data_IF_550970870220
#
_entry.id   IF_550970870220
#
_cell.length_a   1.000
_cell.length_b   1.000
_cell.length_c   1.000
_cell.angle_alpha   90.00
_cell.angle_beta   90.00
_cell.angle_gamma   90.00
#
_symmetry.space_group_name_H-M   'P 1'
#
loop_
_entity.id
_entity.type
_entity.pdbx_description
1 polymer ?
#
# COMPACT_ATOMS: atom_id res chain seq x y z
N UNK A 1 -13.19 3.60 -12.38
CA UNK A 1 -12.82 3.44 -13.66
C UNK A 1 -14.05 2.28 -14.22
N UNK A 2 -14.27 2.44 -15.49
CA UNK A 2 -15.85 1.36 -15.97
C UNK A 2 -15.25 0.24 -16.50
N UNK A 3 -16.17 -0.84 -16.49
CA UNK A 3 -15.92 -2.20 -16.24
C UNK A 3 -15.32 -2.67 -17.55
N UNK A 4 -14.92 -1.94 -18.62
CA UNK A 4 -14.43 -2.72 -19.76
C UNK A 4 -12.98 -2.10 -19.36
N UNK A 5 -12.55 -1.32 -19.38
CA UNK A 5 -11.25 -0.40 -18.71
C UNK A 5 -10.99 -1.80 -17.77
N UNK A 6 -11.49 -1.97 -16.67
CA UNK A 6 -11.01 -2.93 -15.78
C UNK A 6 -10.96 -4.18 -16.38
N UNK A 7 -11.45 -4.53 -17.37
CA UNK A 7 -11.47 -6.05 -18.49
C UNK A 7 -9.85 -5.89 -18.75
N UNK A 8 -9.77 -5.56 -19.68
CA UNK A 8 -8.30 -5.05 -20.28
C UNK A 8 -7.65 -4.82 -19.34
N UNK A 9 -7.79 -4.32 -18.06
CA UNK A 9 -6.00 -3.91 -17.04
C UNK A 9 -5.79 -5.36 -16.40
N UNK A 10 -6.93 -6.46 -16.32
CA UNK A 10 -6.76 -7.52 -15.42
C UNK A 10 -7.38 -8.79 -16.39
N UNK A 11 -7.33 -8.46 -17.73
CA UNK A 11 -7.24 -9.44 -18.75
C UNK A 11 -8.16 -10.32 -18.94
N UNK A 12 -9.42 -10.46 -18.69
CA UNK A 12 -10.05 -10.69 -18.84
C UNK A 12 -11.62 -10.87 -19.16
N UNK A 13 -12.74 -11.73 -19.42
CA UNK A 13 -14.18 -11.34 -20.25
C UNK A 13 -14.58 -10.53 -19.32
N UNK A 14 -15.39 -9.19 -20.07
CA UNK A 14 -16.16 -8.08 -19.67
C UNK A 14 -16.78 -8.58 -18.71
N UNK A 15 -18.01 -9.74 -19.62
CA UNK A 15 -19.09 -10.50 -18.82
C UNK A 15 -18.25 -11.12 -17.17
N UNK A 16 -17.16 -11.49 -17.14
CA UNK A 16 -16.53 -12.48 -15.81
C UNK A 16 -16.41 -10.84 -14.91
N UNK A 17 -15.81 -9.95 -15.05
CA UNK A 17 -14.95 -8.82 -14.56
C UNK A 17 -16.40 -7.93 -13.89
N UNK A 18 -17.69 -7.96 -14.65
CA UNK A 18 -18.56 -7.12 -14.36
C UNK A 18 -19.40 -8.11 -13.03
N UNK A 19 -19.81 -9.27 -13.28
CA UNK A 19 -19.99 -9.70 -12.21
C UNK A 19 -18.90 -10.07 -11.28
N UNK A 20 -18.23 -10.42 -10.90
CA UNK A 20 -17.19 -10.24 -10.10
C UNK A 20 -16.95 -8.41 -9.30
N UNK A 21 -16.88 -7.47 -10.18
CA UNK A 21 -17.21 -6.11 -9.46
C UNK A 21 -18.21 -6.13 -9.16
N UNK A 22 -19.40 -6.33 -9.58
CA UNK A 22 -21.02 -6.40 -8.55
C UNK A 22 -21.06 -7.44 -6.85
N UNK A 23 -20.53 -8.21 -6.91
CA UNK A 23 -20.37 -9.03 -5.76
C UNK A 23 -19.36 -8.51 -4.60
N UNK A 24 -18.27 -7.67 -5.47
CA UNK A 24 -17.25 -6.54 -4.33
C UNK A 24 -17.93 -5.48 -4.05
N UNK A 25 -19.03 -4.98 -4.94
CA UNK A 25 -20.05 -3.79 -4.57
C UNK A 25 -20.68 -3.96 -3.42
N UNK A 26 -21.36 -5.35 -3.80
CA UNK A 26 -22.32 -6.05 -2.32
C UNK A 26 -21.76 -6.00 -1.42
N UNK A 27 -20.29 -6.49 -0.74
CA UNK A 27 -19.51 -7.05 -0.17
C UNK A 27 -18.83 -5.22 0.30
N UNK A 28 -19.13 -4.06 -0.38
CA UNK A 28 -18.41 -3.03 0.36
C UNK A 28 -16.64 -2.59 0.32
N UNK A 29 -16.50 -3.71 -0.74
CA UNK A 29 -14.95 -3.80 -1.16
C UNK A 29 -14.78 -2.54 -2.55
N UNK A 30 -15.31 -2.24 -3.18
CA UNK A 30 -15.72 -1.21 -4.58
C UNK A 30 -17.07 -0.47 -3.97
N UNK A 31 -17.00 0.03 -4.36
CA UNK A 31 -18.30 1.49 -4.64
C UNK A 31 -18.55 1.16 -6.57
N UNK A 32 -19.64 1.99 -6.30
CA UNK A 32 -19.90 1.95 -7.85
C UNK A 32 -20.77 3.79 -8.47
N UNK A 33 -20.11 4.37 -8.82
CA UNK A 33 -20.75 6.15 -9.10
C UNK A 33 -22.38 5.62 -10.08
N UNK A 34 -22.91 7.14 -10.63
CA UNK A 34 -23.88 7.50 -11.23
C UNK A 34 -23.36 7.10 -12.45
N UNK A 35 -22.35 7.29 -12.67
CA UNK A 35 -21.78 7.51 -14.18
C UNK A 35 -20.84 5.70 -14.14
N UNK A 36 -21.41 4.70 -13.50
CA UNK A 36 -21.11 3.20 -13.85
C UNK A 36 -20.11 3.03 -13.88
N UNK A 37 -19.00 4.12 -12.96
CA UNK A 37 -17.49 3.92 -12.73
C UNK A 37 -17.15 2.95 -11.81
N UNK A 38 -16.44 2.31 -11.33
CA UNK A 38 -15.93 1.49 -10.16
C UNK A 38 -14.76 2.32 -9.73
N UNK A 39 -15.09 2.45 -7.75
CA UNK A 39 -13.74 2.67 -7.22
C UNK A 39 -13.80 2.17 -6.27
N UNK A 40 -13.02 2.91 -4.99
CA UNK A 40 -12.39 1.92 -4.09
C UNK A 40 -13.68 2.09 -2.78
N UNK A 41 -14.28 0.99 -2.29
CA UNK A 41 -14.94 0.81 -1.20
C UNK A 41 -14.87 1.14 -0.13
N UNK A 42 -15.47 1.11 1.18
CA UNK A 42 -15.20 1.64 2.21
C UNK A 42 -14.67 0.45 3.14
N UNK A 43 -15.14 -0.51 2.85
CA UNK A 43 -14.59 -1.95 3.96
C UNK A 43 -13.17 -2.50 3.71
N UNK A 44 -12.71 -1.60 2.19
CA UNK A 44 -11.07 -2.11 2.09
C UNK A 44 -10.32 -1.17 3.14
N UNK A 45 -11.03 -0.03 3.98
CA UNK A 45 -10.69 0.72 4.44
C UNK A 45 -10.74 0.28 6.16
N UNK A 46 -11.89 -0.51 6.18
CA UNK A 46 -11.87 -1.18 7.48
C UNK A 46 -11.05 -2.22 7.70
N UNK A 47 -10.73 -3.08 6.73
CA UNK A 47 -9.65 -4.10 6.62
C UNK A 47 -8.43 -3.72 6.74
N UNK A 48 -7.99 -2.89 6.00
CA UNK A 48 -6.71 -2.02 6.40
C UNK A 48 -6.38 -1.97 7.55
N UNK A 49 -7.47 -0.82 8.51
CA UNK A 49 -7.28 -0.42 9.38
C UNK A 49 -7.25 -1.59 10.36
N UNK A 50 -8.07 -2.79 10.53
CA UNK A 50 -7.80 -3.53 11.47
C UNK A 50 -6.67 -4.39 11.22
N UNK A 51 -5.72 -4.72 9.97
CA UNK A 51 -4.92 -4.96 10.15
C UNK A 51 -3.64 -4.75 10.87
N UNK A 52 -4.00 -2.96 10.94
CA UNK A 52 -2.56 -2.32 11.93
C UNK A 52 -2.74 -2.93 13.23
N UNK A 53 -3.92 -3.30 13.85
CA UNK A 53 -4.63 -3.19 15.14
C UNK A 53 -4.31 -4.94 14.76
N UNK A 54 -4.63 -5.91 14.98
CA UNK A 54 -4.29 -7.27 14.62
C UNK A 54 -2.73 -7.88 14.89
N UNK A 55 -1.75 -6.66 14.54
CA UNK A 55 -0.82 -6.98 13.71
C UNK A 55 0.09 -6.14 15.37
N UNK A 56 -0.08 -5.69 15.99
CA UNK A 56 0.69 -4.98 17.00
C UNK A 56 1.72 -3.59 16.47
N UNK A 57 1.40 -3.71 15.16
CA UNK A 57 2.63 -2.56 14.34
C UNK A 57 2.08 -1.32 15.03
N UNK A 58 0.70 -0.45 15.18
CA UNK A 58 0.87 0.64 15.47
C UNK A 58 1.09 1.04 16.66
N UNK A 59 0.88 0.19 17.62
CA UNK A 59 1.13 0.41 19.30
C UNK A 59 2.54 0.14 19.50
N UNK A 60 3.64 -0.52 18.77
CA UNK A 60 5.08 -0.88 18.66
C UNK A 60 5.33 0.42 18.12
N UNK A 61 5.12 1.11 17.17
CA UNK A 61 5.67 1.82 16.58
C UNK A 61 5.60 3.29 16.55
N UNK A 62 4.66 3.58 17.10
CA UNK A 62 3.98 5.43 17.77
C UNK A 62 4.90 5.79 18.35
N UNK A 63 5.65 5.36 19.49
CA UNK A 63 6.44 6.08 20.37
C UNK A 63 7.81 5.96 19.33
N UNK A 64 7.98 5.38 18.91
CA UNK A 64 9.40 5.74 17.80
C UNK A 64 9.28 6.60 17.07
N UNK A 65 8.08 6.08 16.22
CA UNK A 65 7.61 7.78 14.98
C UNK A 65 7.98 9.30 15.76
N UNK A 66 7.64 9.09 17.24
CA UNK A 66 7.65 10.60 17.68
C UNK A 66 8.85 10.75 18.58
N UNK A 67 9.46 9.36 18.71
CA UNK A 67 11.04 10.03 19.37
C UNK A 67 12.24 10.28 18.15
N UNK A 68 11.83 9.81 16.77
CA UNK A 68 12.68 10.24 15.67
C UNK A 68 12.37 11.22 15.50
N UNK A 69 10.87 11.68 15.08
CA UNK A 69 10.24 13.19 14.43
C UNK A 69 11.25 14.46 15.44
N UNK A 70 10.65 14.04 16.74
CA UNK A 70 11.30 15.28 17.97
C UNK A 70 13.22 15.35 17.94
N UNK A 71 13.61 14.00 17.50
CA UNK A 71 15.10 14.58 17.88
C UNK A 71 15.42 14.85 15.82
N UNK A 72 15.03 14.53 14.84
CA UNK A 72 15.58 14.98 14.04
C UNK A 72 14.30 15.65 12.45
N UNK A 73 13.56 15.97 13.17
CA UNK A 73 12.76 17.41 12.70
C UNK A 73 11.92 16.72 11.51
N UNK A 74 12.26 15.38 11.04
CA UNK A 74 12.70 14.97 9.38
C UNK A 74 10.87 14.06 9.37
N UNK A 75 10.32 13.73 8.41
CA UNK A 75 9.27 12.58 7.91
C UNK A 75 9.52 11.74 8.61
N UNK A 76 9.30 10.61 9.24
CA UNK A 76 9.32 9.27 9.73
C UNK A 76 8.24 8.60 9.16
N UNK A 77 8.57 7.33 8.89
CA UNK A 77 7.99 6.45 8.02
C UNK A 77 8.03 5.21 8.51
N UNK A 78 6.78 4.22 8.94
CA UNK A 78 6.62 2.93 8.98
C UNK A 78 6.18 2.04 7.53
N UNK A 79 6.46 1.09 7.20
CA UNK A 79 6.48 0.46 5.63
C UNK A 79 6.10 -0.81 6.32
N UNK A 80 5.51 -2.02 5.74
CA UNK A 80 5.74 -3.94 5.62
C UNK A 80 6.47 -4.05 4.32
N UNK A 81 6.81 -4.79 3.73
CA UNK A 81 7.09 -5.50 2.88
C UNK A 81 6.32 -6.60 2.51
N UNK A 82 5.77 -6.42 0.87
CA UNK A 82 4.75 -7.35 0.65
C UNK A 82 5.07 -7.57 -1.18
N UNK A 83 5.13 -8.68 -1.28
CA UNK A 83 5.26 -9.05 -2.36
C UNK A 83 6.46 -8.48 -3.35
N UNK A 84 7.79 -8.37 -2.52
CA UNK A 84 8.85 -7.56 -3.37
C UNK A 84 9.08 -5.66 -3.78
N UNK A 85 7.66 -5.35 -2.71
CA UNK A 85 7.34 -4.04 -3.15
C UNK A 85 7.24 -3.97 -1.43
N UNK A 86 7.30 -2.63 -1.28
CA UNK A 86 6.81 -1.71 0.27
C UNK A 86 5.81 -0.80 0.13
N UNK A 87 5.16 -0.92 1.31
CA UNK A 87 4.04 -0.21 1.75
C UNK A 87 3.91 0.90 2.43
N UNK A 88 3.83 1.85 2.29
CA UNK A 88 3.63 3.08 3.39
C UNK A 88 2.39 2.85 4.37
N UNK A 89 2.73 2.61 5.99
CA UNK A 89 1.43 2.23 6.66
C UNK A 89 1.27 3.12 7.42
N UNK A 90 2.16 4.07 8.39
CA UNK A 90 2.11 4.97 8.89
C UNK A 90 3.58 5.75 8.89
N UNK A 91 2.95 7.61 8.84
CA UNK A 91 3.89 8.53 8.95
C UNK A 91 3.70 9.65 9.86
N UNK A 92 4.95 9.81 10.34
CA UNK A 92 4.82 11.52 11.09
C UNK A 92 5.64 12.37 10.19
N UNK A 93 4.72 13.55 10.20
CA UNK A 93 5.30 14.48 9.19
C UNK A 93 6.47 15.10 9.39
N UNK A 94 7.12 15.52 8.52
CA UNK A 94 8.64 16.46 9.23
C UNK A 94 8.08 17.74 9.68
N UNK A 95 8.58 18.06 10.53
CA UNK A 95 8.51 19.62 10.99
C UNK A 95 9.13 21.39 9.49
N UNK A 96 9.82 20.44 8.77
CA UNK A 96 10.68 21.72 8.07
C UNK A 96 9.57 21.74 6.74
N UNK A 97 8.97 23.31 6.34
CA UNK A 97 8.25 23.23 5.43
C UNK A 97 8.83 22.64 3.90
N UNK A 98 10.01 22.08 3.79
CA UNK A 98 10.24 21.84 2.63
C UNK A 98 10.39 19.82 3.35
N UNK A 99 9.16 19.40 2.52
CA UNK A 99 9.56 17.98 2.47
C UNK A 99 9.18 16.78 1.19
N UNK A 100 9.81 15.64 1.83
CA UNK A 100 8.97 15.01 0.57
C UNK A 100 7.86 14.28 0.92
N UNK A 101 6.35 14.90 -0.06
CA UNK A 101 5.07 14.40 -0.22
C UNK A 101 5.00 12.82 -0.38
N UNK A 102 5.16 12.09 0.39
CA UNK A 102 5.00 10.59 0.73
C UNK A 102 2.98 10.73 1.17
N UNK A 103 2.54 9.50 0.89
CA UNK A 103 1.06 9.26 1.52
C UNK A 103 1.05 7.90 1.91
N UNK A 104 0.60 7.84 3.04
CA UNK A 104 -0.09 6.68 3.78
C UNK A 104 -0.98 5.59 2.60
N UNK A 105 0.08 4.62 2.20
CA UNK A 105 -0.82 3.47 1.05
C UNK A 105 0.07 3.36 -0.08
N UNK A 106 0.98 4.28 -0.17
CA UNK A 106 1.83 4.02 -1.26
C UNK A 106 3.14 2.97 -1.43
N UNK A 107 2.88 2.53 -2.00
CA UNK A 107 3.39 1.15 -2.66
C UNK A 107 4.33 1.61 -3.68
N UNK A 108 6.12 1.16 -3.37
CA UNK A 108 7.16 1.38 -3.96
C UNK A 108 8.09 0.23 -3.89
N UNK A 109 8.55 -0.31 -5.08
CA UNK A 109 9.60 -1.25 -5.21
C UNK A 109 10.99 -1.15 -4.14
N UNK A 110 11.01 -2.49 -3.35
CA UNK A 110 11.19 -2.57 -2.02
C UNK A 110 13.47 -2.68 -2.41
N UNK A 111 13.69 -2.78 -3.75
CA UNK A 111 15.12 -2.72 -4.29
C UNK A 111 15.28 -1.32 -4.33
N UNK A 112 14.02 -0.49 -4.69
CA UNK A 112 14.37 0.97 -5.10
C UNK A 112 14.22 2.04 -3.97
N UNK A 113 13.67 1.56 -2.97
CA UNK A 113 13.56 2.56 -2.01
C UNK A 113 14.83 2.62 -0.51
N UNK A 114 14.86 3.11 -0.29
CA UNK A 114 15.86 3.18 1.12
C UNK A 114 14.46 2.12 2.32
N UNK A 115 13.61 2.56 2.88
CA UNK A 115 12.75 1.69 3.38
C UNK A 115 12.46 0.28 2.59
N UNK A 116 12.81 0.26 1.65
CA UNK A 116 12.58 -1.84 1.05
C UNK A 116 13.96 -1.98 1.47
N UNK A 117 15.37 -1.55 1.26
CA UNK A 117 16.45 -1.89 1.74
C UNK A 117 16.77 -1.96 3.15
N UNK A 118 16.00 -1.56 3.76
CA UNK A 118 16.44 -1.75 5.49
C UNK A 118 15.37 -3.04 5.77
N UNK A 119 14.43 -3.05 5.43
CA UNK A 119 13.81 -4.51 5.29
C UNK A 119 13.92 -5.68 4.40
N UNK A 120 14.57 -5.66 3.56
CA UNK A 120 15.31 -6.52 2.68
C UNK A 120 16.57 -7.06 3.53
N UNK A 121 17.49 -5.83 3.66
CA UNK A 121 18.53 -6.48 4.97
C UNK A 121 18.64 -7.29 6.02
N UNK A 122 16.81 -7.22 6.85
CA UNK A 122 16.56 -8.38 7.79
C UNK A 122 16.18 -9.43 7.20
N UNK A 123 15.66 -9.87 6.51
CA UNK A 123 15.57 -11.21 5.54
C UNK A 123 16.47 -12.00 5.96
N UNK A 124 16.30 -13.11 6.29
CA UNK A 124 17.13 -14.51 5.72
C UNK A 124 17.49 -14.67 4.15
N UNK A 125 19.28 -15.04 3.92
CA UNK A 125 19.69 -14.76 2.90
C UNK A 125 18.38 -15.30 2.09
N UNK A 126 18.17 -16.74 1.98
CA UNK A 126 17.29 -17.51 0.95
C UNK A 126 16.25 -17.25 1.09
N UNK A 127 15.68 -15.50 1.39
CA UNK A 127 14.69 -14.77 1.13
C UNK A 127 15.00 -13.39 0.41
N UNK A 128 16.46 -13.08 0.28
CA UNK A 128 16.75 -11.80 -0.07
C UNK A 128 16.67 -12.32 -1.60
N UNK A 129 17.26 -13.40 -2.27
CA UNK A 129 17.63 -14.06 -3.46
C UNK A 129 16.06 -14.40 -4.27
N UNK A 130 15.08 -14.08 -3.74
CA UNK A 130 13.71 -14.69 -4.11
C UNK A 130 12.86 -13.29 -3.98
N UNK A 131 13.03 -12.58 -3.42
CA UNK A 131 12.58 -10.81 -3.68
C UNK A 131 12.63 -10.43 -4.95
N UNK A 132 11.52 -10.85 -5.91
CA UNK A 132 11.30 -10.18 -7.38
C UNK A 132 12.15 -8.38 -7.46
N UNK A 133 13.29 -8.81 -7.82
CA UNK A 133 14.66 -7.78 -7.94
C UNK A 133 14.09 -7.15 -9.21
N UNK A 134 13.45 -7.61 -9.85
CA UNK A 134 13.24 -7.14 -11.27
C UNK A 134 11.80 -7.66 -11.67
N UNK A 135 10.85 -7.00 -12.29
CA UNK A 135 9.21 -6.85 -12.69
C UNK A 135 8.42 -6.09 -12.06
N UNK A 136 7.72 -5.25 -12.76
CA UNK A 136 6.53 -4.77 -12.21
C UNK A 136 6.23 -3.21 -11.21
N UNK A 137 7.11 -2.26 -12.28
CA UNK A 137 6.19 -0.92 -11.81
C UNK A 137 5.13 -1.55 -12.91
N UNK A 138 3.87 -1.74 -12.49
CA UNK A 138 2.64 -1.04 -13.05
C UNK A 138 3.02 0.37 -14.09
N UNK A 139 2.49 0.50 -14.66
CA UNK A 139 2.39 1.37 -16.52
C UNK A 139 1.82 2.32 -15.57
N UNK A 140 2.55 3.56 -15.44
CA UNK A 140 1.64 4.84 -15.33
C UNK A 140 0.44 4.98 -16.39
#
# INVERSE_FOLDING_TARGET
MGVSQLARKVQMPVSTVHRLAQALVEGGMLSRDSSSRYGIGPELYAIGTLYLHTTDIRGASTPILKLLNDLTSESINVSILAKGSVVLIMKEESKHAFRVAQQVGSVYPAYASSMGKALLSELPEWRRGRAPLRKQVPGR
#
